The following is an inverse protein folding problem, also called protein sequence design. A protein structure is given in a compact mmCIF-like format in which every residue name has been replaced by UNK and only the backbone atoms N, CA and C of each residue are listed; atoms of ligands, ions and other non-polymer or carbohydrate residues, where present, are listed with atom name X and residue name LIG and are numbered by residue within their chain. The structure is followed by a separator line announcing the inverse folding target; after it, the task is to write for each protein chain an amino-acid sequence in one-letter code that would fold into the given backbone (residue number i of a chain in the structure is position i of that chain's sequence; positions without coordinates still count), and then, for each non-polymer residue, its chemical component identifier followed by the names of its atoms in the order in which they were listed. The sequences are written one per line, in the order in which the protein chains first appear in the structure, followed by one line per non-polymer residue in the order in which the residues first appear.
data_IF_083040610786
#
_entry.id   IF_083040610786
#
_cell.length_a   1.000
_cell.length_b   1.000
_cell.length_c   1.000
_cell.angle_alpha   90.00
_cell.angle_beta   90.00
_cell.angle_gamma   90.00
#
_symmetry.space_group_name_H-M   'P 1'
#
loop_
_entity.id
_entity.type
_entity.pdbx_description
1 polymer ?
#
# COMPACT_ATOMS: atom_id res chain seq x y z
N UNK A 1 -6.65 -8.59 14.76
CA UNK A 1 -5.18 -8.34 13.91
C UNK A 1 -4.25 -7.89 14.97
N UNK A 2 -3.04 -8.22 14.70
CA UNK A 2 -1.27 -8.01 15.90
C UNK A 2 -0.57 -7.63 14.88
N UNK A 3 0.32 -7.25 15.81
CA UNK A 3 1.81 -6.46 15.04
C UNK A 3 2.19 -7.44 14.21
N UNK A 4 1.91 -8.64 14.13
CA UNK A 4 2.71 -9.76 13.33
C UNK A 4 2.24 -9.73 11.54
N UNK A 5 0.97 -9.01 11.32
CA UNK A 5 0.43 -8.81 10.46
C UNK A 5 0.89 -7.99 9.56
N UNK A 6 1.72 -6.39 10.45
CA UNK A 6 2.31 -5.52 9.45
C UNK A 6 3.88 -5.68 9.30
N UNK A 7 4.58 -7.14 10.03
CA UNK A 7 5.66 -7.60 9.97
C UNK A 7 6.10 -7.80 8.89
N UNK A 8 5.14 -8.89 8.55
CA UNK A 8 5.96 -9.45 6.81
C UNK A 8 6.20 -9.36 6.03
N UNK A 9 5.77 -7.84 5.81
CA UNK A 9 6.24 -7.10 4.35
C UNK A 9 7.49 -6.16 4.79
N UNK A 10 7.91 -6.26 6.13
CA UNK A 10 8.64 -5.27 6.27
C UNK A 10 10.36 -6.10 6.97
N UNK A 11 10.24 -7.36 6.60
CA UNK A 11 11.52 -8.81 7.09
C UNK A 11 11.80 -9.37 5.39
N UNK A 12 11.90 -8.21 4.92
CA UNK A 12 11.96 -8.97 2.95
C UNK A 12 14.07 -8.91 3.28
N UNK A 13 14.22 -10.30 3.41
CA UNK A 13 16.27 -11.11 3.36
C UNK A 13 17.12 -10.39 2.78
N UNK A 14 16.16 -10.04 1.29
CA UNK A 14 16.67 -9.92 0.57
C UNK A 14 17.14 -7.74 0.64
N UNK A 15 17.09 -7.13 1.16
CA UNK A 15 16.89 -5.69 1.27
C UNK A 15 16.35 -5.02 0.52
N UNK A 16 15.62 -4.66 -0.15
CA UNK A 16 15.24 -4.06 -1.14
C UNK A 16 15.37 -2.49 -0.81
N UNK A 17 15.65 -1.84 -2.02
CA UNK A 17 16.07 -0.22 -1.64
C UNK A 17 14.48 0.57 -1.76
N UNK A 18 13.74 -0.40 -2.34
CA UNK A 18 12.55 0.26 -3.25
C UNK A 18 11.08 -1.02 -2.68
N UNK A 19 10.10 -0.43 -2.43
CA UNK A 19 8.77 -1.13 -1.91
C UNK A 19 7.53 -0.51 -2.16
N UNK A 20 6.58 -1.02 -2.69
CA UNK A 20 5.42 -0.94 -2.48
C UNK A 20 4.25 -1.96 -1.38
N UNK A 21 3.82 -1.33 -0.26
CA UNK A 21 3.22 -2.24 0.72
C UNK A 21 1.92 -1.61 0.73
N UNK A 22 0.92 -2.55 0.92
CA UNK A 22 -0.33 -2.50 1.17
C UNK A 22 -0.49 -2.98 2.88
N UNK A 23 -1.83 -1.94 3.57
CA UNK A 23 -1.88 -2.07 4.81
C UNK A 23 -3.39 -2.20 4.55
N UNK A 24 -4.02 -2.90 5.55
CA UNK A 24 -5.35 -2.87 5.58
C UNK A 24 -6.37 -2.32 6.13
N UNK A 25 -5.52 -1.05 6.66
CA UNK A 25 -6.27 -0.15 7.65
C UNK A 25 -5.54 1.46 7.05
N UNK A 26 -6.89 2.44 7.07
CA UNK A 26 -5.83 4.14 6.55
C UNK A 26 -4.91 4.35 7.42
N UNK A 27 -5.28 4.05 8.76
CA UNK A 27 -4.73 4.65 10.28
C UNK A 27 -2.96 3.93 9.90
N UNK A 28 -2.78 3.11 9.52
CA UNK A 28 -1.94 2.67 9.15
C UNK A 28 -0.31 3.03 8.16
N UNK A 29 -1.02 3.47 7.28
CA UNK A 29 -0.46 3.78 5.87
C UNK A 29 0.77 4.72 6.79
N UNK A 30 0.48 6.00 7.19
CA UNK A 30 1.69 6.71 7.72
C UNK A 30 2.68 5.81 8.65
N UNK A 31 2.06 5.32 9.98
CA UNK A 31 3.21 4.96 10.57
C UNK A 31 4.01 3.72 9.91
N UNK A 32 3.69 3.03 8.99
CA UNK A 32 4.54 1.94 8.10
C UNK A 32 5.39 2.30 7.02
N UNK A 33 5.66 3.88 6.66
CA UNK A 33 6.26 4.39 5.86
C UNK A 33 7.27 4.98 6.65
N UNK A 34 6.65 5.86 8.15
CA UNK A 34 7.70 6.52 8.92
C UNK A 34 8.74 4.96 9.69
N UNK A 35 8.07 3.78 9.40
CA UNK A 35 9.24 2.66 10.14
C UNK A 35 9.81 2.45 8.89
N UNK A 36 9.41 2.12 7.16
CA UNK A 36 10.25 1.68 6.56
C UNK A 36 11.07 2.78 6.28
N UNK A 37 11.77 4.46 6.23
CA UNK A 37 12.23 5.33 6.80
C UNK A 37 13.49 5.01 7.75
N UNK A 38 13.03 4.70 8.50
CA UNK A 38 13.79 4.09 10.36
C UNK A 38 14.24 3.07 9.83
N UNK A 39 13.71 1.94 8.78
CA UNK A 39 14.50 0.87 8.39
C UNK A 39 15.76 1.19 6.82
N UNK A 40 15.73 2.23 6.93
CA UNK A 40 16.75 3.07 5.58
C UNK A 40 16.04 2.87 3.94
N UNK A 41 14.93 2.35 3.80
CA UNK A 41 14.34 2.53 2.33
C UNK A 41 14.68 3.57 2.13
N UNK A 42 15.39 3.49 0.25
CA UNK A 42 15.51 5.23 -0.25
C UNK A 42 14.18 5.41 -0.43
N UNK A 43 13.34 4.22 -1.44
CA UNK A 43 12.04 4.85 -1.75
C UNK A 43 10.75 4.08 -1.57
N UNK A 44 9.62 4.25 -0.78
CA UNK A 44 8.27 3.39 -1.30
C UNK A 44 7.50 4.33 -1.17
N UNK A 45 6.12 3.17 -1.15
CA UNK A 45 4.59 3.78 -0.92
C UNK A 45 4.20 3.15 -0.41
N UNK A 46 3.34 3.52 0.77
CA UNK A 46 2.22 2.59 1.54
C UNK A 46 1.07 2.89 1.24
N UNK A 47 0.21 1.80 0.89
CA UNK A 47 -1.41 1.89 0.17
C UNK A 47 -2.64 1.53 1.27
N UNK A 48 -3.61 1.89 1.18
CA UNK A 48 -4.92 2.17 1.42
C UNK A 48 -6.09 2.50 0.17
N UNK A 49 -6.23 1.38 0.25
CA UNK A 49 -7.76 1.32 -0.99
C UNK A 49 -8.99 1.28 -0.43
N UNK A 50 -10.02 1.81 -0.47
CA UNK A 50 -11.65 1.33 0.03
C UNK A 50 -11.64 0.28 0.76
N UNK A 51 -10.77 -0.21 1.79
CA UNK A 51 -10.69 -1.48 2.54
C UNK A 51 -9.90 -2.51 2.36
N UNK A 52 -9.17 -2.16 1.34
CA UNK A 52 -7.99 -3.20 0.86
C UNK A 52 -6.81 -2.50 1.31
N UNK A 53 -5.69 -3.96 1.04
CA UNK A 53 -4.61 -3.58 1.07
C UNK A 53 -3.56 -3.71 -0.16
N UNK A 54 -4.42 -2.52 -1.22
CA UNK A 54 -3.72 -2.59 -2.39
C UNK A 54 -4.35 -0.98 -3.02
N UNK A 55 -3.67 -0.59 -4.46
CA UNK A 55 -4.27 0.27 -5.11
C UNK A 55 -5.71 0.16 -5.94
N UNK A 56 -6.52 0.75 -5.10
CA UNK A 56 -8.05 0.24 -5.50
C UNK A 56 -8.17 1.18 -6.96
N UNK A 57 -9.27 0.37 -7.47
CA UNK A 57 -9.95 0.76 -8.63
C UNK A 57 -11.16 0.87 -8.38
N UNK A 58 -12.27 0.37 -7.60
CA UNK A 58 -13.30 1.04 -6.77
C UNK A 58 -13.56 2.42 -5.83
N UNK A 59 -12.44 2.54 -5.11
CA UNK A 59 -12.51 3.44 -4.19
C UNK A 59 -10.98 4.46 -4.46
N UNK A 60 -11.40 5.70 -3.59
CA UNK A 60 -9.58 6.38 -3.86
C UNK A 60 -9.16 5.56 -2.66
N UNK A 61 -7.65 5.50 -2.86
CA UNK A 61 -6.48 5.07 -2.37
C UNK A 61 -5.88 6.25 -1.68
N UNK A 62 -5.49 5.67 -0.22
CA UNK A 62 -4.73 6.75 0.68
C UNK A 62 -3.25 6.13 0.23
N UNK A 63 -2.60 7.29 0.24
CA UNK A 63 -1.09 6.74 -0.19
C UNK A 63 0.04 7.76 0.70
N UNK A 64 1.11 7.06 1.50
CA UNK A 64 2.36 7.74 2.04
C UNK A 64 3.57 7.09 1.50
N UNK A 65 4.22 7.97 0.49
CA UNK A 65 5.37 8.05 -0.14
C UNK A 65 6.41 8.35 0.64
N UNK A 66 7.15 7.97 0.91
CA UNK A 66 8.38 7.44 1.19
C UNK A 66 9.62 7.91 -0.02
N UNK A 67 10.30 8.90 0.04
CA UNK A 67 11.19 9.42 -1.06
C UNK A 67 12.93 10.11 -0.94
N UNK A 68 13.56 9.58 -0.94
CA UNK A 68 14.82 9.98 -0.07
C UNK A 68 14.96 10.31 1.33
N UNK A 69 13.82 10.28 2.15
CA UNK A 69 14.12 10.16 3.50
C UNK A 69 12.68 11.59 3.51
N UNK A 70 12.42 11.91 2.92
CA UNK A 70 10.76 12.85 3.07
C UNK A 70 9.28 12.13 3.24
N UNK A 71 8.59 11.92 3.48
CA UNK A 71 6.96 11.32 3.60
C UNK A 71 6.36 12.49 3.30
N UNK A 72 5.59 11.86 2.01
CA UNK A 72 4.43 12.61 1.25
C UNK A 72 2.92 11.87 1.07
N UNK A 73 2.16 12.48 2.21
CA UNK A 73 0.94 11.81 1.91
C UNK A 73 -0.11 12.09 1.04
N UNK A 74 -1.19 11.76 0.62
CA UNK A 74 -1.83 11.89 -0.91
C UNK A 74 -2.95 10.71 -1.17
N UNK A 75 -4.13 11.40 -1.97
CA UNK A 75 -5.00 10.36 -2.33
C UNK A 75 -4.81 10.47 -3.68
N UNK A 76 -4.56 8.73 -4.30
CA UNK A 76 -4.82 8.78 -5.72
C UNK A 76 -6.58 7.82 -6.00
N UNK A 77 -6.92 8.42 -7.42
CA UNK A 77 -7.76 7.94 -7.77
C UNK A 77 -7.83 6.98 -9.17
N UNK A 78 -8.54 6.36 -9.67
CA UNK A 78 -8.82 5.46 -10.78
C UNK A 78 -8.37 6.49 -12.08
N UNK A 79 -9.21 7.51 -11.83
CA UNK A 79 -8.56 8.15 -13.22
C UNK A 79 -7.45 9.49 -13.00
N UNK A 80 -6.95 9.52 -11.38
CA UNK A 80 -5.27 10.07 -11.85
C UNK A 80 -4.19 9.12 -12.22
N UNK A 81 -4.68 7.90 -13.03
CA UNK A 81 -4.37 6.49 -14.04
C UNK A 81 -4.98 7.04 -15.01
N UNK A 82 -5.41 7.70 -15.41
CA UNK A 82 -6.36 7.33 -16.58
C UNK A 82 -7.48 6.14 -16.80
N UNK A 83 -7.64 5.84 -15.79
CA UNK A 83 -8.69 4.38 -15.44
C UNK A 83 -9.70 4.45 -15.36
N UNK A 84 -11.01 3.98 -15.54
CA UNK A 84 -12.11 4.00 -15.26
C UNK A 84 -12.37 3.07 -13.52
N UNK A 85 -13.35 3.58 -13.48
CA UNK A 85 -14.06 3.17 -11.83
C UNK A 85 -15.15 2.07 -11.90
N UNK A 86 -14.37 0.76 -11.53
CA UNK A 86 -15.15 -0.41 -11.62
C UNK A 86 -15.67 -0.78 -9.97
N UNK A 87 -16.60 -1.43 -9.90
CA UNK A 87 -17.02 -2.13 -9.07
C UNK A 87 -16.05 -3.30 -8.72
N UNK A 88 -16.03 -3.48 -6.97
CA UNK A 88 -15.27 -4.55 -6.30
C UNK A 88 -15.67 -5.84 -6.35
N UNK A 89 -16.93 -6.19 -6.95
CA UNK A 89 -17.06 -7.23 -7.30
C UNK A 89 -16.61 -8.02 -8.68
N UNK A 90 -15.89 -7.02 -9.43
CA UNK A 90 -15.39 -6.95 -10.71
C UNK A 90 -13.98 -7.47 -10.14
N UNK A 91 -13.33 -7.66 -8.99
CA UNK A 91 -12.38 -7.99 -8.37
C UNK A 91 -12.02 -9.67 -7.68
N UNK A 92 -13.48 -9.81 -7.41
CA UNK A 92 -13.35 -11.18 -6.54
C UNK A 92 -12.98 -12.11 -7.28
N UNK A 93 -11.85 -12.97 -6.59
CA UNK A 93 -11.08 -14.39 -7.14
C UNK A 93 -12.07 -15.35 -6.85
N UNK A 94 -11.34 -16.35 -7.64
CA UNK A 94 -12.28 -17.50 -7.63
C UNK A 94 -11.63 -18.97 -6.19
N UNK A 95 -11.93 -20.11 -7.34
CA UNK A 95 -10.96 -21.03 -6.42
C UNK A 95 -9.11 -20.68 -6.90
N UNK A 96 -8.22 -21.67 -5.89
CA UNK A 96 -6.56 -21.33 -6.37
C UNK A 96 -6.83 -21.63 -8.27
N UNK A 97 -7.62 -22.91 -8.37
CA UNK A 97 -7.45 -22.95 -9.86
C UNK A 97 -8.00 -21.96 -11.36
N UNK A 98 -8.53 -21.35 -10.84
CA UNK A 98 -9.45 -20.05 -11.32
C UNK A 98 -8.70 -18.88 -11.15
#
# INVERSE_FOLDING_TARGET
RTLFNVLGPLINPARPPLALIGVYSPELVLPIAETLRVLGYQRAAVVHGGGMDEVAIHAPTHVAELNNGEISSYQLTPQSFGLETYPLEALLGGTPEE
#
